data_IF_621561591778
#
_entry.id   IF_621561591778
#
_cell.length_a   1.000
_cell.length_b   1.000
_cell.length_c   1.000
_cell.angle_alpha   90.00
_cell.angle_beta   90.00
_cell.angle_gamma   90.00
#
_symmetry.space_group_name_H-M   'P 1'
#
loop_
_entity.id
_entity.type
_entity.pdbx_description
1 polymer ?
#
# COMPACT_ATOMS: atom_id res chain seq x y z
N UNK A 1 -73.05 -15.06 -25.87
CA UNK A 1 -71.40 -14.26 -25.98
C UNK A 1 -71.50 -13.71 -24.77
N UNK A 2 -70.46 -13.91 -23.73
CA UNK A 2 -69.81 -13.36 -22.81
C UNK A 2 -68.70 -13.48 -22.91
N UNK A 3 -67.69 -12.94 -22.66
CA UNK A 3 -66.16 -12.71 -22.09
C UNK A 3 -66.04 -11.49 -21.22
N UNK A 4 -65.87 -11.81 -19.81
CA UNK A 4 -65.57 -11.16 -18.64
C UNK A 4 -63.83 -10.30 -19.20
N UNK A 5 -63.67 -9.13 -19.02
CA UNK A 5 -62.07 -8.41 -18.91
C UNK A 5 -61.70 -8.64 -17.69
N UNK A 6 -60.80 -9.20 -16.91
CA UNK A 6 -60.65 -9.04 -15.99
C UNK A 6 -59.04 -8.27 -16.30
N UNK A 7 -58.83 -7.18 -15.40
CA UNK A 7 -57.99 -6.54 -14.84
C UNK A 7 -56.95 -7.24 -13.92
N UNK A 8 -55.83 -7.45 -14.39
CA UNK A 8 -54.79 -7.76 -13.76
C UNK A 8 -53.88 -6.14 -13.01
N UNK A 9 -54.54 -6.38 -11.91
CA UNK A 9 -53.82 -5.62 -11.32
C UNK A 9 -51.79 -5.73 -10.93
N UNK A 10 -51.32 -5.62 -11.19
CA UNK A 10 -49.91 -6.08 -10.87
C UNK A 10 -49.37 -5.48 -9.74
N UNK A 11 -49.44 -5.75 -8.30
CA UNK A 11 -49.17 -5.14 -7.28
C UNK A 11 -47.23 -5.51 -7.15
N UNK A 12 -47.00 -3.68 -7.02
CA UNK A 12 -46.07 -3.67 -7.11
C UNK A 12 -45.28 -4.10 -5.42
N UNK A 13 -44.47 -5.01 -5.13
CA UNK A 13 -43.91 -5.53 -4.14
C UNK A 13 -43.15 -4.90 -3.97
N UNK A 14 -42.79 -3.99 -3.28
CA UNK A 14 -41.97 -3.34 -2.63
C UNK A 14 -40.96 -4.24 -1.17
N UNK A 15 -39.63 -4.48 -2.64
CA UNK A 15 -38.99 -4.68 -1.88
C UNK A 15 -38.21 -3.94 -1.03
N UNK A 16 -38.31 -4.45 1.08
CA UNK A 16 -37.33 -3.58 1.54
C UNK A 16 -36.16 -4.30 1.53
N UNK A 17 -34.93 -3.56 0.77
CA UNK A 17 -33.48 -3.50 1.00
C UNK A 17 -33.48 -3.38 2.51
N UNK A 18 -33.05 -4.19 2.94
CA UNK A 18 -32.65 -3.92 4.56
C UNK A 18 -30.86 -3.83 4.44
N UNK A 19 -30.80 -2.93 4.63
CA UNK A 19 -29.08 -2.34 4.48
C UNK A 19 -28.59 -2.68 5.68
N UNK A 20 -27.87 -3.81 5.46
CA UNK A 20 -27.11 -4.36 6.63
C UNK A 20 -25.63 -3.37 6.86
N UNK A 21 -25.67 -2.35 7.61
CA UNK A 21 -24.94 -1.66 8.10
C UNK A 21 -23.41 -2.45 8.07
N UNK A 22 -22.59 -2.64 7.62
CA UNK A 22 -21.60 -3.58 7.62
C UNK A 22 -21.06 -2.87 8.81
N UNK A 23 -20.47 -3.84 9.72
CA UNK A 23 -19.79 -3.67 11.32
C UNK A 23 -18.28 -2.78 10.44
N UNK A 24 -17.98 -1.54 10.82
CA UNK A 24 -16.73 -0.93 10.64
C UNK A 24 -15.61 -1.63 11.64
N UNK A 25 -15.30 -2.59 10.76
CA UNK A 25 -14.19 -3.49 10.63
C UNK A 25 -13.15 -2.25 11.59
N UNK A 26 -12.72 -2.45 12.60
CA UNK A 26 -11.50 -1.56 13.07
C UNK A 26 -10.25 -1.73 12.02
N UNK A 27 -9.44 -0.49 11.84
CA UNK A 27 -8.24 -0.82 11.34
C UNK A 27 -7.18 -2.06 11.88
N UNK A 28 -6.37 -2.46 10.96
CA UNK A 28 -5.68 -3.42 11.99
C UNK A 28 -4.62 -2.48 12.85
N UNK A 29 -4.43 -2.84 13.81
CA UNK A 29 -3.30 -2.38 15.16
C UNK A 29 -2.29 -2.76 14.63
N UNK A 30 -0.95 -1.67 14.59
CA UNK A 30 0.55 -1.95 14.13
C UNK A 30 0.59 -3.28 15.33
N UNK A 31 1.18 -4.06 14.78
CA UNK A 31 2.02 -5.32 15.33
C UNK A 31 3.41 -4.42 15.71
N UNK A 32 3.74 -3.59 16.67
CA UNK A 32 5.28 -3.58 17.86
C UNK A 32 5.60 -4.25 17.66
N UNK A 33 7.11 -5.34 16.97
CA UNK A 33 7.53 -6.24 17.24
C UNK A 33 9.00 -5.58 17.84
N UNK A 34 9.36 -6.19 19.21
CA UNK A 34 10.50 -5.49 19.93
C UNK A 34 11.76 -6.03 18.58
N UNK A 35 12.78 -5.16 18.88
CA UNK A 35 14.00 -5.69 17.68
C UNK A 35 14.74 -6.95 18.82
N UNK A 36 14.99 -7.59 17.79
CA UNK A 36 15.87 -9.10 18.42
C UNK A 36 17.22 -8.19 18.45
N UNK A 37 18.10 -8.49 19.81
CA UNK A 37 18.79 -7.94 19.57
C UNK A 37 20.46 -9.09 19.09
N UNK A 38 19.67 -10.12 18.78
CA UNK A 38 20.85 -11.00 17.80
C UNK A 38 20.64 -10.92 16.36
N UNK A 39 19.39 -9.56 15.84
CA UNK A 39 19.22 -9.54 14.52
C UNK A 39 20.37 -9.19 13.76
N UNK A 40 20.97 -9.63 12.70
CA UNK A 40 21.70 -8.96 11.91
C UNK A 40 20.96 -7.89 11.19
N UNK A 41 22.51 -6.46 11.13
CA UNK A 41 21.75 -5.40 10.98
C UNK A 41 22.44 -5.61 9.41
N UNK A 42 21.54 -4.47 8.66
CA UNK A 42 21.59 -4.43 7.00
C UNK A 42 21.76 -2.55 7.25
N UNK A 43 22.74 -2.12 6.14
CA UNK A 43 23.36 -0.51 6.37
C UNK A 43 23.34 -0.19 4.69
N UNK A 44 21.70 0.48 4.26
CA UNK A 44 21.76 0.68 3.06
C UNK A 44 21.87 2.40 2.89
N UNK A 45 22.42 2.60 2.04
CA UNK A 45 22.62 4.05 1.34
C UNK A 45 22.23 4.12 -0.01
N UNK A 46 21.24 5.31 -0.29
CA UNK A 46 20.81 5.68 -1.49
C UNK A 46 21.85 7.01 -1.86
N UNK A 47 22.47 7.19 -3.16
CA UNK A 47 22.77 8.14 -3.70
C UNK A 47 22.69 8.72 -5.12
N UNK A 48 22.08 10.00 -5.56
CA UNK A 48 22.10 10.22 -6.28
C UNK A 48 23.33 10.97 -7.06
N UNK A 49 23.88 10.62 -7.84
CA UNK A 49 25.13 10.93 -8.67
C UNK A 49 25.24 11.55 -9.62
N UNK A 50 23.53 12.35 -10.03
CA UNK A 50 23.40 13.56 -11.16
C UNK A 50 24.62 13.35 -12.13
N UNK A 51 24.51 12.11 -13.18
CA UNK A 51 24.82 11.68 -14.44
C UNK A 51 26.29 11.39 -14.59
N UNK A 52 26.43 11.23 -13.29
CA UNK A 52 27.97 9.80 -13.26
C UNK A 52 28.76 10.08 -11.67
N UNK A 53 29.56 9.34 -11.67
CA UNK A 53 30.71 9.32 -10.61
C UNK A 53 32.15 10.03 -10.95
N UNK A 54 32.66 10.39 -12.35
CA UNK A 54 33.46 10.50 -12.67
C UNK A 54 34.18 11.92 -11.92
N UNK A 55 34.89 11.94 -11.27
CA UNK A 55 35.76 13.27 -10.66
C UNK A 55 35.07 13.46 -9.32
N UNK A 56 33.87 12.95 -9.30
CA UNK A 56 33.14 12.95 -7.69
C UNK A 56 33.90 12.02 -6.46
N UNK A 57 34.96 12.48 -6.21
CA UNK A 57 35.90 12.35 -4.70
C UNK A 57 35.18 12.28 -3.76
N UNK A 58 34.50 13.57 -3.47
CA UNK A 58 33.95 13.53 -1.87
C UNK A 58 32.34 12.85 -1.58
N UNK A 59 31.36 12.04 -2.90
CA UNK A 59 30.48 11.15 -2.66
C UNK A 59 31.27 9.97 -2.21
N UNK A 60 32.36 9.21 -3.54
CA UNK A 60 33.07 8.28 -3.19
C UNK A 60 33.60 8.13 -1.49
N UNK A 61 34.25 9.70 -1.24
CA UNK A 61 34.45 9.43 0.28
C UNK A 61 33.87 9.24 1.19
N UNK A 62 32.37 9.70 0.85
CA UNK A 62 31.34 9.89 2.02
C UNK A 62 30.80 8.22 1.59
N UNK A 63 30.85 7.37 0.46
CA UNK A 63 30.43 6.09 0.76
C UNK A 63 31.39 5.44 1.61
N UNK A 64 32.69 5.57 1.30
CA UNK A 64 33.78 4.98 2.02
C UNK A 64 33.67 5.25 3.77
N UNK A 65 33.65 5.95 3.56
CA UNK A 65 33.68 6.74 5.07
C UNK A 65 32.53 6.47 5.96
N UNK A 66 31.37 5.92 5.70
CA UNK A 66 29.70 5.83 6.15
C UNK A 66 30.05 3.89 6.02
N UNK A 67 30.52 3.21 4.87
CA UNK A 67 30.61 1.90 4.86
C UNK A 67 29.37 1.26 4.98
N UNK A 68 28.59 1.81 4.07
CA UNK A 68 27.22 0.77 3.91
C UNK A 68 27.32 -0.80 3.22
N UNK A 69 26.69 -1.46 3.97
CA UNK A 69 26.49 -2.68 2.94
C UNK A 69 25.67 -2.73 1.42
N UNK A 70 25.18 -1.63 1.14
CA UNK A 70 24.67 -1.82 0.28
C UNK A 70 24.44 -0.26 -0.47
N UNK A 71 24.86 0.08 -1.64
CA UNK A 71 24.63 1.53 -2.48
C UNK A 71 23.51 1.49 -3.43
N UNK A 72 22.78 2.29 -3.43
CA UNK A 72 21.58 2.34 -4.35
C UNK A 72 21.82 3.85 -5.01
N UNK A 73 22.36 3.86 -6.27
CA UNK A 73 22.38 5.24 -7.16
C UNK A 73 21.07 5.36 -7.76
N UNK A 74 20.78 6.81 -8.23
CA UNK A 74 20.27 7.31 -8.78
C UNK A 74 20.41 8.53 -9.72
N UNK A 75 19.92 8.36 -11.09
CA UNK A 75 20.56 9.33 -12.13
C UNK A 75 21.82 9.31 -12.52
N UNK A 76 22.27 7.87 -12.59
CA UNK A 76 23.46 7.34 -13.91
C UNK A 76 23.65 7.91 -14.74
#
# INVERSE_FOLDING_TARGET
>A
MRFLLACVLAACSSSSNTVTSAPFASAPQPIVVKPDPRATTLRVMTYNVNFGLRGDRSGIDAVRKVSPDLVLLQET
#
